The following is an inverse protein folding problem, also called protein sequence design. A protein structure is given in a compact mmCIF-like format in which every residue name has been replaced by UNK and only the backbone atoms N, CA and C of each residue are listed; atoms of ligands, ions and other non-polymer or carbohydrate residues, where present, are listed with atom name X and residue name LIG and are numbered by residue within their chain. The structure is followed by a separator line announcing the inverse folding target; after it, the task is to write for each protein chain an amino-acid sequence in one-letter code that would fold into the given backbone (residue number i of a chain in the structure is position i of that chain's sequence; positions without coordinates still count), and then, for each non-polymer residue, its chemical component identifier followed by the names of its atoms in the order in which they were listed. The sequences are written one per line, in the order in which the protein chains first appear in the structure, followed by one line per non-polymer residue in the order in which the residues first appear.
data_IF_802133192395
#
_entry.id   IF_802133192395
#
_cell.length_a   1.000
_cell.length_b   1.000
_cell.length_c   1.000
_cell.angle_alpha   90.00
_cell.angle_beta   90.00
_cell.angle_gamma   90.00
#
_symmetry.space_group_name_H-M   'P 1'
#
loop_
_entity.id
_entity.type
_entity.pdbx_description
1 polymer ?
#
# COMPACT_ATOMS: atom_id res chain seq x y z
N UNK A 1 -18.49 -10.34 7.85
CA UNK A 1 -18.23 -11.70 7.45
C UNK A 1 -19.75 -11.36 8.84
N UNK A 2 -20.28 -10.79 9.26
CA UNK A 2 -21.67 -10.46 10.53
C UNK A 2 -22.97 -10.13 9.64
N UNK A 3 -23.72 -10.56 9.74
CA UNK A 3 -24.96 -9.94 8.85
C UNK A 3 -25.40 -8.57 9.79
N UNK A 4 -25.48 -8.47 10.82
CA UNK A 4 -26.14 -7.13 11.51
C UNK A 4 -25.33 -5.89 11.31
N UNK A 5 -24.72 -5.61 10.19
CA UNK A 5 -24.21 -4.43 9.79
C UNK A 5 -22.39 -4.08 10.21
N UNK A 6 -21.96 -5.06 10.78
CA UNK A 6 -20.18 -5.55 10.95
C UNK A 6 -19.64 -4.92 9.59
N UNK A 7 -18.75 -3.96 9.87
CA UNK A 7 -17.76 -3.92 8.68
C UNK A 7 -16.94 -4.78 8.94
N UNK A 8 -16.68 -5.21 7.23
CA UNK A 8 -15.39 -6.51 7.69
C UNK A 8 -14.35 -5.70 7.38
N UNK A 9 -12.89 -6.13 8.07
CA UNK A 9 -11.59 -5.28 7.96
C UNK A 9 -10.87 -6.49 7.44
N UNK A 10 -9.87 -5.96 6.27
CA UNK A 10 -9.13 -7.00 5.52
C UNK A 10 -7.74 -6.39 5.83
N UNK A 11 -7.03 -7.35 5.92
CA UNK A 11 -5.33 -7.21 5.89
C UNK A 11 -4.98 -6.43 4.44
N UNK A 12 -4.12 -5.13 4.84
CA UNK A 12 -3.37 -4.27 3.95
C UNK A 12 -2.18 -4.09 4.35
N UNK A 13 -1.49 -3.12 3.60
CA UNK A 13 -0.30 -2.88 3.72
C UNK A 13 0.35 -1.74 5.17
N UNK A 14 -1.41 -1.81 5.79
CA UNK A 14 -1.20 -0.74 7.37
C UNK A 14 -2.29 -0.12 6.91
N UNK A 15 -2.32 0.87 8.04
CA UNK A 15 -3.45 1.56 8.36
C UNK A 15 -3.04 3.06 8.08
N UNK A 16 -4.01 3.60 8.04
CA UNK A 16 -4.39 5.21 7.31
C UNK A 16 -5.83 5.63 8.14
N UNK A 17 -6.13 6.69 7.56
CA UNK A 17 -6.82 8.05 7.48
C UNK A 17 -6.32 8.38 8.98
N UNK A 18 -7.64 9.15 9.81
CA UNK A 18 -7.84 10.12 11.32
C UNK A 18 -7.41 9.39 12.47
N UNK A 19 -8.74 8.33 12.12
CA UNK A 19 -9.57 7.93 13.89
C UNK A 19 -8.30 6.25 14.09
N UNK A 20 -8.05 5.40 13.76
CA UNK A 20 -7.59 4.38 14.16
C UNK A 20 -6.03 4.45 13.99
N UNK A 21 -5.09 4.89 13.03
CA UNK A 21 -3.96 5.20 13.81
C UNK A 21 -3.79 5.72 14.75
N UNK A 22 -4.57 6.55 15.94
CA UNK A 22 -4.53 7.55 16.18
C UNK A 22 -5.18 7.10 17.86
N UNK A 23 -6.54 6.99 17.78
CA UNK A 23 -7.22 7.16 19.05
C UNK A 23 -7.33 5.52 19.47
N UNK A 24 -6.67 4.59 19.44
CA UNK A 24 -6.52 3.12 20.55
C UNK A 24 -5.24 3.54 21.07
N UNK A 25 -4.60 4.74 20.65
CA UNK A 25 -3.20 5.25 21.20
C UNK A 25 -3.30 5.88 22.71
N UNK A 26 -4.38 7.23 22.06
CA UNK A 26 -5.01 7.91 23.22
C UNK A 26 -6.05 7.03 24.11
N UNK A 27 -6.68 6.04 23.90
CA UNK A 27 -6.93 5.29 24.78
C UNK A 27 -5.84 4.13 25.61
N UNK A 28 -5.11 3.95 25.17
CA UNK A 28 -3.84 3.37 25.78
C UNK A 28 -2.99 4.38 26.50
N UNK A 29 -3.07 5.39 26.22
CA UNK A 29 -2.34 6.66 27.64
C UNK A 29 -3.03 6.48 28.52
N UNK A 30 -4.52 6.88 28.39
CA UNK A 30 -5.56 6.90 29.56
C UNK A 30 -5.62 5.38 30.02
N UNK A 31 -5.99 4.60 29.78
CA UNK A 31 -5.80 3.25 30.54
C UNK A 31 -4.36 3.15 31.14
N UNK A 32 -3.03 4.06 31.16
CA UNK A 32 -2.13 3.81 32.28
C UNK A 32 -2.49 4.75 33.24
N UNK A 33 -3.05 6.07 33.21
CA UNK A 33 -3.25 6.17 34.42
C UNK A 33 -4.01 5.98 35.56
N UNK A 34 -4.74 4.73 35.01
CA UNK A 34 -5.58 3.64 36.15
C UNK A 34 -4.98 2.48 36.34
N UNK A 35 -3.48 2.33 36.31
CA UNK A 35 -2.77 1.37 36.18
C UNK A 35 -3.32 0.24 34.94
N UNK A 36 -3.99 0.40 34.19
CA UNK A 36 -4.51 -0.93 33.46
C UNK A 36 -3.79 -1.06 31.86
N UNK A 37 -3.12 -2.16 31.87
CA UNK A 37 -2.52 -2.66 30.54
C UNK A 37 -3.28 -2.95 29.12
N UNK A 38 -2.82 -2.32 27.97
CA UNK A 38 -3.85 -2.43 26.73
C UNK A 38 -2.51 -2.95 25.67
N UNK A 39 -2.28 -4.07 26.18
CA UNK A 39 -0.92 -4.97 25.32
C UNK A 39 -1.95 -5.45 24.08
N UNK A 40 -2.87 -5.62 23.76
CA UNK A 40 -3.27 -6.54 22.36
C UNK A 40 -3.77 -5.27 21.66
N UNK A 41 -3.60 -3.45 22.24
CA UNK A 41 -3.73 -2.44 21.31
C UNK A 41 -2.22 -1.77 20.69
N UNK A 42 -1.62 -1.91 22.02
CA UNK A 42 -0.28 -1.72 21.45
C UNK A 42 0.26 -2.39 20.52
N UNK A 43 0.55 -4.07 20.72
CA UNK A 43 0.65 -4.94 20.09
C UNK A 43 0.14 -4.61 18.47
N UNK A 44 -1.10 -4.21 18.47
CA UNK A 44 -1.73 -4.39 17.12
C UNK A 44 -1.38 -3.29 16.38
N UNK A 45 -0.79 -2.19 17.13
CA UNK A 45 -0.21 -1.02 16.50
C UNK A 45 0.88 -0.92 16.04
N UNK A 46 2.24 -2.09 16.84
CA UNK A 46 3.17 -2.13 16.46
C UNK A 46 3.51 -2.94 14.93
N UNK A 47 2.57 -3.85 15.22
CA UNK A 47 2.40 -4.75 14.04
C UNK A 47 2.10 -4.22 12.79
N UNK A 48 0.97 -2.79 12.72
CA UNK A 48 0.24 -2.62 11.48
C UNK A 48 1.59 -1.24 11.14
N UNK A 49 2.42 -1.01 11.70
CA UNK A 49 3.38 0.61 11.82
C UNK A 49 4.80 -0.87 10.73
N UNK A 50 5.08 -1.76 10.79
CA UNK A 50 5.20 -2.53 10.24
C UNK A 50 5.22 -3.06 9.01
N UNK A 51 4.01 -3.46 8.90
CA UNK A 51 3.52 -3.61 7.92
C UNK A 51 4.32 -3.34 6.43
N UNK A 52 4.23 -1.92 6.22
CA UNK A 52 4.92 -1.58 4.99
C UNK A 52 6.51 -2.14 4.87
N UNK A 53 7.11 -2.03 5.81
CA UNK A 53 8.63 -2.86 5.62
C UNK A 53 8.35 -4.49 5.23
N UNK A 54 7.35 -5.21 5.56
CA UNK A 54 7.15 -6.54 5.51
C UNK A 54 6.77 -6.74 4.16
N UNK A 55 6.10 -5.65 3.31
CA UNK A 55 5.64 -5.68 2.08
C UNK A 55 6.84 -5.23 0.70
N UNK A 56 7.55 -4.37 1.59
CA UNK A 56 9.08 -4.22 0.62
C UNK A 56 9.72 -5.32 0.68
N UNK A 57 9.74 -6.51 1.85
CA UNK A 57 11.05 -7.58 2.09
C UNK A 57 9.98 -8.53 0.90
N UNK A 58 8.60 -8.00 0.88
CA UNK A 58 7.85 -9.40 -0.31
C UNK A 58 8.21 -8.90 -1.29
N UNK A 59 8.54 -7.31 -1.79
CA UNK A 59 8.48 -7.08 -3.30
C UNK A 59 9.99 -7.50 -3.39
N UNK A 60 10.82 -7.18 -2.71
CA UNK A 60 12.01 -7.31 -2.92
C UNK A 60 12.60 -9.13 -3.22
N UNK A 61 11.61 -9.78 -2.26
CA UNK A 61 12.23 -11.28 -2.94
C UNK A 61 11.34 -11.96 -3.94
N UNK A 62 10.61 -11.22 -4.82
CA UNK A 62 9.72 -11.37 -5.63
C UNK A 62 11.02 -10.98 -6.48
N UNK A 63 11.59 -9.73 -6.66
CA UNK A 63 12.42 -9.58 -8.17
C UNK A 63 13.23 -9.91 -8.29
N UNK A 64 14.28 -10.47 -7.06
CA UNK A 64 15.25 -11.46 -6.50
C UNK A 64 14.79 -12.76 -7.26
N UNK A 65 13.62 -13.18 -7.09
CA UNK A 65 13.39 -14.60 -7.77
C UNK A 65 12.73 -14.36 -9.33
N UNK A 66 12.23 -13.59 -9.28
CA UNK A 66 11.58 -13.30 -11.08
C UNK A 66 12.59 -12.91 -11.99
N UNK A 67 13.14 -11.74 -11.85
CA UNK A 67 13.86 -10.69 -12.52
C UNK A 67 15.18 -10.93 -12.18
N UNK A 68 16.04 -11.22 -11.11
CA UNK A 68 17.34 -11.44 -10.50
C UNK A 68 17.72 -9.82 -10.51
N UNK A 69 16.50 -9.01 -10.38
CA UNK A 69 16.88 -7.84 -10.38
C UNK A 69 17.14 -6.82 -8.84
N UNK A 70 17.87 -6.26 -8.26
CA UNK A 70 17.93 -5.95 -7.02
C UNK A 70 17.33 -4.38 -7.24
N UNK A 71 16.46 -4.25 -5.81
CA UNK A 71 15.44 -3.20 -5.93
C UNK A 71 16.05 -1.84 -5.59
N UNK A 72 17.11 -1.50 -5.63
CA UNK A 72 17.82 0.06 -5.97
C UNK A 72 17.96 -0.17 -7.44
N UNK A 73 17.64 -0.73 -8.26
CA UNK A 73 17.60 -0.68 -9.65
C UNK A 73 16.16 -0.97 -10.68
N UNK A 74 15.09 -1.52 -9.29
CA UNK A 74 13.92 -1.81 -10.00
C UNK A 74 12.87 -0.36 -10.04
N UNK A 75 11.83 -0.15 -11.15
CA UNK A 75 11.33 0.50 -11.38
C UNK A 75 10.06 -0.02 -11.41
N UNK A 76 9.17 0.53 -10.01
CA UNK A 76 7.90 0.01 -8.98
C UNK A 76 6.95 0.86 -9.83
N UNK A 77 5.94 0.36 -10.34
CA UNK A 77 4.42 1.18 -10.25
C UNK A 77 3.81 0.92 -8.85
N UNK A 78 3.91 1.63 -8.43
CA UNK A 78 2.38 1.61 -6.79
C UNK A 78 1.32 1.88 -7.26
N UNK A 79 0.65 1.45 -7.28
CA UNK A 79 -1.65 1.74 -7.41
C UNK A 79 -1.79 1.90 -6.09
N UNK A 80 -2.63 3.13 -6.26
CA UNK A 80 -3.08 3.75 -4.93
C UNK A 80 -2.35 4.48 -3.65
N UNK A 81 -2.61 5.82 -3.99
CA UNK A 81 -1.96 6.43 -2.85
C UNK A 81 -2.71 7.01 -1.80
N UNK A 82 -4.27 6.98 -2.31
CA UNK A 82 -4.95 7.23 -0.99
C UNK A 82 -5.03 6.43 0.24
N UNK A 83 -5.32 6.05 1.32
CA UNK A 83 -5.36 5.21 2.46
C UNK A 83 -6.68 4.61 2.91
N UNK A 84 -7.39 4.61 1.74
CA UNK A 84 -8.74 3.52 1.51
C UNK A 84 -9.07 3.78 0.01
N UNK A 85 -9.56 2.94 -0.41
CA UNK A 85 -10.03 2.83 -1.92
C UNK A 85 -11.12 3.81 -2.09
N UNK A 86 -11.27 4.74 -3.32
CA UNK A 86 -12.53 5.58 -3.72
C UNK A 86 -12.45 6.66 -3.06
N UNK A 87 -11.15 7.53 -2.08
CA UNK A 87 -11.52 8.68 -1.74
C UNK A 87 -10.05 9.87 -1.92
N UNK A 88 -10.04 10.69 -1.90
CA UNK A 88 -8.61 11.33 -2.34
C UNK A 88 -8.06 11.80 -1.20
N UNK A 89 -7.43 11.02 0.05
CA UNK A 89 -7.20 11.30 1.62
C UNK A 89 -6.38 10.30 1.22
N UNK A 90 -4.97 11.28 1.50
CA UNK A 90 -4.04 10.64 1.77
C UNK A 90 -3.23 10.42 2.93
N UNK A 91 -4.02 10.75 4.09
CA UNK A 91 -3.51 11.51 5.57
C UNK A 91 -3.11 10.00 6.20
N UNK A 92 -2.03 9.67 6.52
CA UNK A 92 -1.58 8.13 7.21
C UNK A 92 -1.59 7.14 6.51
N UNK A 93 -1.32 7.75 4.84
CA UNK A 93 -1.39 6.73 4.32
C UNK A 93 -0.41 5.65 4.07
N UNK A 94 -0.46 4.67 4.46
CA UNK A 94 0.62 3.06 3.93
C UNK A 94 1.04 3.30 2.93
N UNK A 95 0.49 3.58 1.86
CA UNK A 95 1.33 4.03 0.60
C UNK A 95 2.31 5.13 0.11
N UNK A 96 2.01 6.26 1.09
CA UNK A 96 3.31 7.38 1.25
C UNK A 96 4.32 6.24 2.11
N UNK A 97 4.44 5.86 2.87
CA UNK A 97 5.20 4.95 3.85
C UNK A 97 5.99 4.34 3.07
N UNK A 98 5.43 3.03 2.07
CA UNK A 98 5.85 2.16 1.01
C UNK A 98 6.67 2.90 0.03
N UNK A 99 6.13 4.16 -0.23
CA UNK A 99 7.02 5.07 -1.31
C UNK A 99 8.02 5.33 -0.68
N UNK A 100 7.88 5.83 0.35
CA UNK A 100 9.13 6.50 1.15
C UNK A 100 10.33 5.39 1.23
N UNK A 101 9.79 3.99 1.83
CA UNK A 101 10.91 3.13 2.19
C UNK A 101 12.14 2.81 0.64
N UNK A 102 10.53 2.39 -0.15
CA UNK A 102 11.24 2.08 -1.79
C UNK A 102 11.89 2.88 -2.15
N UNK A 103 12.01 4.35 -2.40
CA UNK A 103 12.81 5.34 -2.47
C UNK A 103 13.93 5.40 -1.76
N UNK A 104 14.04 5.35 -0.44
CA UNK A 104 14.94 5.28 0.65
C UNK A 104 16.21 4.41 0.33
N UNK A 105 15.83 2.87 -0.51
CA UNK A 105 16.42 1.79 -1.13
C UNK A 105 16.72 2.15 -2.67
N UNK A 106 16.73 3.13 -3.35
CA UNK A 106 17.34 3.47 -4.39
C UNK A 106 15.99 2.75 -5.58
N UNK A 107 15.04 2.76 -5.46
CA UNK A 107 14.14 1.76 -6.55
C UNK A 107 13.38 3.73 -6.86
N UNK A 108 12.86 3.12 -8.55
CA UNK A 108 12.72 4.04 -9.29
C UNK A 108 11.28 4.12 -8.83
N UNK A 109 10.28 4.98 -8.38
CA UNK A 109 9.04 4.48 -8.07
C UNK A 109 8.03 6.17 -8.73
N UNK A 110 6.98 5.03 -9.99
CA UNK A 110 5.74 6.30 -10.18
C UNK A 110 4.88 5.69 -9.26
N UNK A 111 3.71 6.61 -9.06
CA UNK A 111 2.25 5.77 -8.76
C UNK A 111 1.06 6.09 -9.92
N UNK A 112 -0.10 5.61 -9.76
CA UNK A 112 -1.52 5.64 -10.32
C UNK A 112 -2.09 5.54 -8.60
N UNK A 113 -2.75 7.07 -9.06
CA UNK A 113 -4.00 6.83 -8.00
C UNK A 113 -5.24 7.39 -8.80
N UNK A 114 -6.23 7.16 -8.82
CA UNK A 114 -7.59 8.23 -9.92
C UNK A 114 -8.07 8.85 -9.28
N UNK A 115 -8.03 9.27 -7.79
CA UNK A 115 -8.53 10.28 -6.47
C UNK A 115 -7.31 11.64 -6.31
N UNK A 116 -5.97 10.64 -6.44
CA UNK A 116 -5.12 11.88 -6.24
C UNK A 116 -4.11 11.45 -7.52
N UNK A 117 -4.66 12.77 -8.05
CA UNK A 117 -3.29 13.17 -9.47
C UNK A 117 -2.49 14.01 -9.05
N UNK A 118 -1.95 14.23 -7.65
CA UNK A 118 -0.82 15.13 -7.22
C UNK A 118 -0.67 14.59 -5.59
N UNK A 119 0.64 14.16 -5.45
CA UNK A 119 0.28 14.10 -3.71
C UNK A 119 0.91 15.54 -3.68
N UNK A 120 -0.11 15.93 -2.91
CA UNK A 120 -0.59 17.24 -1.77
C UNK A 120 0.89 17.42 -0.79
N UNK A 121 0.84 18.55 -0.13
CA UNK A 121 2.11 19.04 1.05
C UNK A 121 0.93 18.09 2.11
N UNK A 122 2.11 17.06 2.70
CA UNK A 122 1.86 16.44 3.74
C UNK A 122 3.30 17.09 5.17
N UNK A 123 2.80 17.03 5.85
CA UNK A 123 4.08 16.58 7.05
C UNK A 123 4.83 15.70 7.48
N UNK A 124 4.63 14.26 7.11
CA UNK A 124 5.62 13.33 7.47
C UNK A 124 6.28 12.83 5.84
N UNK A 125 5.63 13.28 4.91
CA UNK A 125 6.62 12.97 3.65
C UNK A 125 6.41 14.11 2.43
N UNK A 126 7.63 15.39 3.31
CA UNK A 126 7.57 16.49 2.69
C UNK A 126 8.40 16.52 1.08
N UNK A 127 9.33 15.24 0.79
CA UNK A 127 9.68 14.72 -0.06
C UNK A 127 8.81 13.95 -1.43
N UNK A 128 7.54 13.86 -0.93
CA UNK A 128 6.73 13.33 -1.96
C UNK A 128 6.19 14.50 -2.60
N UNK A 129 6.06 15.97 -2.09
CA UNK A 129 5.11 16.38 -2.33
C UNK A 129 5.24 16.86 -4.22
N UNK A 130 4.37 17.00 -4.63
CA UNK A 130 4.40 17.43 -5.83
C UNK A 130 4.33 16.56 -7.32
N UNK A 131 4.78 15.29 -6.23
CA UNK A 131 4.74 14.11 -7.68
C UNK A 131 3.20 13.70 -7.79
N UNK A 132 3.35 13.51 -9.62
CA UNK A 132 1.65 13.10 -9.96
C UNK A 132 1.44 11.85 -10.30
N UNK A 133 0.37 11.21 -10.43
CA UNK A 133 -0.41 10.02 -10.75
C UNK A 133 0.38 10.06 -12.32
N UNK A 134 0.85 8.90 -13.12
CA UNK A 134 0.50 8.36 -14.05
C UNK A 134 -0.42 8.32 -14.33
N UNK A 135 -0.86 8.05 -15.96
CA UNK A 135 -2.10 7.56 -16.54
C UNK A 135 -1.71 6.37 -16.75
N UNK A 136 -2.79 5.27 -16.72
CA UNK A 136 -2.21 3.89 -17.01
C UNK A 136 -2.25 3.31 -18.01
N UNK A 137 -3.25 3.99 -18.82
CA UNK A 137 -3.02 3.93 -20.36
C UNK A 137 -2.18 3.69 -21.00
N UNK A 138 -0.92 4.88 -20.64
CA UNK A 138 0.17 4.84 -21.04
C UNK A 138 1.54 3.95 -20.58
N UNK A 139 0.70 2.77 -19.82
CA UNK A 139 1.56 2.13 -18.88
C UNK A 139 1.83 0.55 -20.26
N UNK A 140 3.23 0.33 -20.87
CA UNK A 140 3.43 -0.67 -21.18
C UNK A 140 4.42 -1.67 -20.12
N UNK A 141 4.66 -2.61 -20.67
CA UNK A 141 5.26 -4.06 -20.25
C UNK A 141 6.52 -3.87 -19.98
N UNK A 142 7.27 -2.90 -20.22
CA UNK A 142 8.73 -2.72 -20.08
C UNK A 142 9.01 -1.24 -19.48
N UNK A 143 7.85 -0.56 -18.73
CA UNK A 143 8.03 0.67 -17.94
C UNK A 143 8.42 -0.08 -16.64
N UNK A 144 7.74 -0.93 -16.58
CA UNK A 144 8.03 -1.37 -14.35
C UNK A 144 8.60 -3.06 -14.62
N UNK A 145 9.28 -2.63 -13.52
CA UNK A 145 9.84 -4.48 -12.97
C UNK A 145 8.84 -5.25 -12.01
N UNK A 146 7.92 -4.27 -11.69
CA UNK A 146 7.00 -4.80 -10.29
C UNK A 146 5.24 -3.90 -10.51
N UNK A 147 4.89 -4.36 -9.97
CA UNK A 147 3.17 -3.41 -9.52
C UNK A 147 3.45 -3.86 -8.26
N UNK A 148 3.14 -2.92 -7.22
CA UNK A 148 2.87 -2.93 -6.11
C UNK A 148 1.34 -2.18 -5.83
N UNK A 149 0.50 -3.40 -5.53
CA UNK A 149 -0.53 -2.85 -5.30
C UNK A 149 -1.24 -2.63 -3.79
N UNK A 150 -0.92 -0.93 -3.11
CA UNK A 150 -1.47 -0.78 -1.84
C UNK A 150 -2.41 -0.06 -1.61
N UNK A 151 -3.45 0.06 -2.72
CA UNK A 151 -4.93 0.73 -2.33
C UNK A 151 -5.72 0.27 -3.70
N UNK A 152 -6.77 -0.75 -3.49
CA UNK A 152 -7.56 -1.10 -4.69
C UNK A 152 -9.05 -0.36 -4.99
N UNK A 153 -8.78 0.60 -5.59
CA UNK A 153 -9.58 1.66 -6.34
C UNK A 153 -10.47 0.87 -7.37
N UNK A 154 -12.01 0.89 -7.24
CA UNK A 154 -12.43 0.07 -8.25
C UNK A 154 -12.55 0.58 -9.31
N UNK A 155 -12.22 2.00 -9.35
CA UNK A 155 -11.91 2.38 -11.29
C UNK A 155 -10.56 2.22 -11.73
N UNK A 156 -9.96 1.34 -11.23
CA UNK A 156 -8.50 0.56 -11.70
C UNK A 156 -8.46 -0.21 -12.84
N UNK A 157 -8.64 -0.67 -13.83
CA UNK A 157 -8.25 -1.47 -14.66
C UNK A 157 -7.48 -3.08 -14.87
N UNK A 158 -7.85 -3.50 -13.71
CA UNK A 158 -6.78 -4.69 -13.13
C UNK A 158 -6.61 -5.79 -14.37
N UNK A 159 -7.73 -5.77 -15.56
CA UNK A 159 -7.55 -6.89 -16.37
C UNK A 159 -6.41 -6.24 -17.40
N UNK A 160 -6.19 -5.01 -17.59
CA UNK A 160 -5.26 -4.10 -18.14
C UNK A 160 -3.93 -4.55 -17.40
N UNK A 161 -3.92 -4.56 -16.19
CA UNK A 161 -2.33 -4.85 -15.14
C UNK A 161 -2.01 -5.85 -15.38
N UNK A 162 -2.95 -7.57 -15.58
CA UNK A 162 -2.90 -8.60 -15.70
C UNK A 162 -2.05 -9.04 -16.95
N UNK A 163 -2.65 -8.20 -18.36
CA UNK A 163 -1.81 -8.41 -19.40
C UNK A 163 -0.76 -7.96 -19.54
N UNK A 164 0.12 -6.92 -18.65
CA UNK A 164 1.31 -6.55 -18.68
C UNK A 164 2.43 -7.68 -18.20
N UNK A 165 1.86 -9.03 -17.94
CA UNK A 165 2.30 -10.04 -17.47
C UNK A 165 3.67 -9.53 -16.55
N UNK A 166 4.08 -8.84 -15.94
CA UNK A 166 4.84 -8.37 -14.84
C UNK A 166 4.73 -8.72 -13.47
N UNK A 167 5.62 -9.16 -12.63
CA UNK A 167 5.06 -9.46 -11.16
C UNK A 167 4.55 -8.30 -11.09
N UNK A 168 3.50 -9.02 -9.95
CA UNK A 168 2.20 -7.70 -9.46
C UNK A 168 2.39 -8.35 -7.64
N UNK A 169 2.71 -7.39 -6.70
CA UNK A 169 2.51 -7.04 -5.38
C UNK A 169 1.40 -7.01 -5.03
N UNK A 170 0.46 -8.12 -4.23
CA UNK A 170 -1.10 -7.83 -3.89
C UNK A 170 -1.18 -7.54 -2.55
N UNK A 171 -1.13 -6.64 -2.45
CA UNK A 171 -1.55 -7.07 -0.58
C UNK A 171 -3.08 -6.39 0.00
N UNK A 172 -4.07 -6.03 -1.31
CA UNK A 172 -5.69 -6.12 -1.19
C UNK A 172 -6.43 -7.25 -1.52
N UNK A 173 -5.53 -8.24 -2.44
CA UNK A 173 -6.37 -9.04 -2.76
C UNK A 173 -7.26 -9.05 -4.21
N UNK A 174 -6.58 -7.82 -4.87
CA UNK A 174 -7.35 -7.16 -6.15
C UNK A 174 -7.92 -8.19 -6.94
N UNK A 175 -6.72 -8.73 -7.34
CA UNK A 175 -6.80 -9.84 -8.52
C UNK A 175 -7.69 -10.96 -8.42
N UNK A 176 -7.64 -11.65 -7.00
CA UNK A 176 -8.33 -13.16 -6.60
C UNK A 176 -9.73 -12.61 -6.62
N UNK A 177 -9.92 -11.37 -5.74
CA UNK A 177 -11.88 -10.51 -5.79
C UNK A 177 -12.01 -10.23 -7.12
N UNK A 178 -11.30 -10.25 -8.58
CA UNK A 178 -11.78 -10.04 -9.54
C UNK A 178 -11.75 -11.28 -10.47
N UNK A 179 -11.32 -12.31 -10.26
CA UNK A 179 -11.18 -13.54 -10.65
C UNK A 179 -10.18 -13.53 -11.90
N UNK A 180 -9.23 -12.84 -11.34
CA UNK A 180 -8.32 -12.34 -12.95
C UNK A 180 -7.00 -13.77 -12.40
N UNK A 181 -6.19 -13.62 -13.29
CA UNK A 181 -5.16 -14.55 -13.67
C UNK A 181 -4.16 -14.41 -12.02
N UNK A 182 -3.58 -15.33 -11.48
CA UNK A 182 -2.89 -15.15 -10.41
C UNK A 182 -1.27 -15.74 -10.69
N UNK A 183 -0.64 -15.95 -11.88
CA UNK A 183 0.52 -16.77 -12.37
C UNK A 183 1.78 -15.48 -11.75
N UNK A 184 1.23 -14.44 -11.80
CA UNK A 184 2.43 -13.33 -11.49
C UNK A 184 2.29 -12.58 -10.33
N UNK A 185 0.80 -12.76 -9.55
CA UNK A 185 0.77 -12.23 -8.34
C UNK A 185 0.89 -12.82 -7.17
N UNK A 186 2.00 -12.31 -6.83
CA UNK A 186 2.08 -12.60 -4.92
C UNK A 186 1.13 -11.82 -3.95
N UNK A 187 0.72 -12.41 -3.14
CA UNK A 187 0.14 -11.54 -2.05
C UNK A 187 0.76 -11.49 -1.07
N UNK A 188 0.98 -10.41 -0.58
CA UNK A 188 2.12 -9.54 0.71
C UNK A 188 0.99 -9.05 1.74
#
# INVERSE_FOLDING_TARGET
TKPYGFQAFYPGPGLGGHCIPIDPFYLTWKAKEYDMSTRFIELAGEINTHMPDHVVVRLRQVLDRKSGIALSRARILLLGMAYKKNVPDMRESPSARLMQILLGHGAAVAFHDPYVPTVPKMRDYPELFGRNSVALENVGADDFDAVLIATDHDNIDYAALARLNIPVIDTRNAFARRGLPMDNVTKA
#
